data_IF_111093469729
#
_entry.id   IF_111093469729
#
_cell.length_a   1.000
_cell.length_b   1.000
_cell.length_c   1.000
_cell.angle_alpha   90.00
_cell.angle_beta   90.00
_cell.angle_gamma   90.00
#
_symmetry.space_group_name_H-M   'P 1'
#
loop_
_entity.id
_entity.type
_entity.pdbx_description
1 polymer ?
#
# COMPACT_ATOMS: atom_id res chain seq x y z
N UNK A 1 44.54 -35.01 -44.64
CA UNK A 1 42.86 -34.22 -45.56
C UNK A 1 42.21 -33.99 -44.07
N UNK A 2 42.12 -32.35 -44.01
CA UNK A 2 41.56 -31.90 -42.97
C UNK A 2 40.91 -32.34 -41.94
N UNK A 3 41.54 -31.72 -40.45
CA UNK A 3 41.07 -31.92 -39.57
C UNK A 3 39.71 -30.75 -39.73
N UNK A 4 38.19 -31.01 -38.95
CA UNK A 4 37.60 -29.67 -38.85
C UNK A 4 37.41 -29.66 -37.52
N UNK A 5 37.85 -28.69 -36.34
CA UNK A 5 37.64 -28.33 -35.08
C UNK A 5 36.50 -27.27 -35.18
N UNK A 6 35.28 -28.10 -34.58
CA UNK A 6 34.04 -27.33 -34.65
C UNK A 6 34.11 -26.44 -32.98
N UNK A 7 34.36 -25.25 -32.91
CA UNK A 7 35.26 -24.23 -32.09
C UNK A 7 33.32 -24.02 -32.03
N UNK A 8 32.50 -25.08 -30.31
CA UNK A 8 31.53 -24.25 -29.53
C UNK A 8 31.31 -22.81 -28.83
N UNK A 9 31.06 -22.17 -29.33
CA UNK A 9 31.26 -20.63 -29.36
C UNK A 9 29.44 -20.49 -28.43
N UNK A 10 30.49 -20.77 -26.74
CA UNK A 10 28.96 -20.69 -26.00
C UNK A 10 29.14 -18.64 -25.97
N UNK A 11 27.66 -18.50 -26.26
CA UNK A 11 27.02 -17.09 -25.96
C UNK A 11 26.59 -17.21 -24.66
N UNK A 12 27.94 -16.50 -23.87
CA UNK A 12 27.31 -16.14 -22.33
C UNK A 12 26.16 -14.95 -22.60
N UNK A 13 25.11 -15.30 -22.81
CA UNK A 13 23.73 -14.69 -22.13
C UNK A 13 24.07 -13.79 -21.01
N UNK A 14 24.99 -12.67 -21.33
CA UNK A 14 24.50 -11.35 -20.36
C UNK A 14 23.18 -11.01 -19.78
N UNK A 15 23.23 -11.27 -18.62
CA UNK A 15 21.41 -11.28 -18.12
C UNK A 15 21.10 -10.12 -18.13
N UNK A 16 20.09 -9.57 -18.91
CA UNK A 16 20.51 -7.93 -19.19
C UNK A 16 20.16 -7.75 -17.09
N UNK A 17 20.78 -6.56 -17.02
CA UNK A 17 20.94 -5.99 -15.84
C UNK A 17 19.37 -5.64 -15.69
N UNK A 18 19.02 -6.60 -14.08
CA UNK A 18 17.83 -6.16 -13.68
C UNK A 18 17.58 -4.90 -13.48
N UNK A 19 16.80 -3.74 -13.87
CA UNK A 19 16.52 -2.35 -12.99
C UNK A 19 15.70 -2.47 -11.79
N UNK A 20 15.76 -4.48 -10.99
CA UNK A 20 15.23 -4.12 -9.92
C UNK A 20 15.48 -3.86 -8.64
N UNK A 21 14.30 -3.33 -8.38
CA UNK A 21 14.92 -2.34 -6.57
C UNK A 21 14.93 -2.95 -5.44
N UNK A 22 15.87 -3.55 -4.59
CA UNK A 22 15.45 -3.75 -3.36
C UNK A 22 15.85 -2.23 -2.06
N UNK A 23 15.05 -2.51 -1.53
CA UNK A 23 15.22 -1.09 -0.48
C UNK A 23 14.74 -1.87 1.02
N UNK A 24 16.09 -1.74 1.95
CA UNK A 24 15.82 -2.04 3.03
C UNK A 24 15.47 -1.37 3.97
N UNK A 25 14.63 -1.20 5.20
CA UNK A 25 14.13 -0.43 5.81
C UNK A 25 14.52 -0.50 7.07
N UNK A 26 14.50 0.05 8.46
CA UNK A 26 14.31 -0.24 10.07
C UNK A 26 12.85 0.38 10.18
N UNK A 27 12.47 -0.48 10.71
CA UNK A 27 10.70 -0.20 11.37
C UNK A 27 10.96 -0.50 12.93
N UNK A 28 10.40 0.62 13.21
CA UNK A 28 10.00 0.90 15.14
C UNK A 28 8.83 1.10 15.23
N UNK A 29 7.82 0.47 16.13
CA UNK A 29 6.67 0.39 16.44
C UNK A 29 6.56 0.73 18.14
N UNK A 30 6.03 1.91 18.71
CA UNK A 30 5.83 2.44 19.30
C UNK A 30 7.35 2.78 20.99
N UNK A 31 8.18 2.64 19.75
CA UNK A 31 9.40 3.34 20.56
C UNK A 31 10.26 1.90 21.01
N UNK A 32 9.71 0.43 20.58
CA UNK A 32 10.10 -0.80 20.56
C UNK A 32 11.49 -0.79 19.85
N UNK A 33 12.18 -2.13 19.32
CA UNK A 33 12.88 -2.87 18.86
C UNK A 33 13.03 -2.72 17.67
N UNK A 34 13.96 -1.34 17.06
CA UNK A 34 13.95 -1.70 15.39
C UNK A 34 13.87 -3.28 14.80
N UNK A 35 12.84 -3.34 14.04
CA UNK A 35 12.81 -4.87 12.84
C UNK A 35 13.58 -4.16 11.94
N UNK A 36 14.38 -5.06 11.18
CA UNK A 36 15.10 -4.87 9.47
C UNK A 36 13.99 -5.61 8.71
N UNK A 37 13.61 -4.75 7.79
CA UNK A 37 12.34 -5.00 6.56
C UNK A 37 13.14 -5.25 5.24
N UNK A 38 12.43 -6.06 4.35
CA UNK A 38 12.99 -5.46 2.77
C UNK A 38 12.00 -5.33 2.02
N UNK A 39 11.98 -4.64 0.60
CA UNK A 39 11.17 -4.47 0.04
C UNK A 39 11.73 -4.81 -1.31
N UNK A 40 10.92 -5.39 -2.07
CA UNK A 40 11.32 -5.84 -3.64
C UNK A 40 10.52 -5.50 -4.56
N UNK A 41 10.94 -4.72 -5.68
CA UNK A 41 10.77 -4.52 -6.51
C UNK A 41 10.97 -4.78 -7.96
N UNK A 42 10.10 -5.66 -8.52
CA UNK A 42 11.11 -6.37 -9.79
C UNK A 42 9.71 -6.24 -11.04
N UNK A 43 9.84 -6.10 -12.42
CA UNK A 43 9.18 -6.34 -13.14
C UNK A 43 8.25 -6.73 -13.04
N UNK A 44 7.79 -8.26 -12.84
CA UNK A 44 7.24 -9.14 -12.52
C UNK A 44 6.26 -9.71 -11.14
N UNK A 45 6.81 -9.02 -10.46
CA UNK A 45 6.71 -8.72 -8.66
C UNK A 45 6.90 -7.97 -8.03
N UNK A 46 6.05 -7.37 -6.98
CA UNK A 46 6.27 -6.34 -5.40
C UNK A 46 6.22 -6.83 -4.25
N UNK A 47 7.06 -7.16 -3.46
CA UNK A 47 6.74 -7.43 -2.48
C UNK A 47 7.10 -6.20 -1.04
N UNK A 48 5.93 -6.06 -0.34
CA UNK A 48 6.13 -4.86 0.15
C UNK A 48 6.22 -5.15 1.65
N UNK A 49 6.66 -4.64 2.27
CA UNK A 49 6.67 -5.04 4.10
C UNK A 49 5.95 -3.44 4.38
N UNK A 50 5.09 -3.83 5.00
CA UNK A 50 4.20 -2.88 5.89
C UNK A 50 4.69 -2.85 7.37
N UNK A 51 4.63 -0.90 7.75
CA UNK A 51 4.84 -0.97 9.13
C UNK A 51 3.95 -1.39 10.25
N UNK A 52 3.30 -2.37 9.98
CA UNK A 52 2.55 -3.14 11.06
C UNK A 52 2.83 -4.82 11.30
N UNK A 53 4.05 -5.08 10.42
CA UNK A 53 4.00 -6.13 10.30
C UNK A 53 3.63 -7.19 9.68
N UNK A 54 2.91 -6.76 8.68
CA UNK A 54 1.95 -7.45 7.46
C UNK A 54 3.18 -7.63 6.20
N UNK A 55 3.01 -8.61 5.20
CA UNK A 55 3.93 -8.16 3.83
C UNK A 55 2.46 -8.21 2.67
N UNK A 56 3.00 -7.73 1.84
CA UNK A 56 2.13 -7.69 0.69
C UNK A 56 3.00 -8.06 -0.78
N UNK A 57 2.41 -9.17 -1.18
CA UNK A 57 3.16 -9.46 -2.53
C UNK A 57 2.35 -9.65 -3.56
N UNK A 58 2.69 -8.58 -4.77
CA UNK A 58 1.30 -8.46 -5.43
C UNK A 58 1.81 -8.73 -6.96
N UNK A 59 1.52 -10.40 -7.45
CA UNK A 59 2.37 -10.78 -8.86
C UNK A 59 1.57 -9.45 -10.28
N UNK A 60 2.48 -8.86 -10.81
CA UNK A 60 1.82 -7.95 -11.46
C UNK A 60 1.25 -8.75 -13.43
N UNK A 61 1.46 -10.06 -13.73
CA UNK A 61 1.10 -10.18 -14.58
C UNK A 61 -0.50 -10.59 -14.38
N UNK A 62 -0.58 -11.20 -13.19
CA UNK A 62 -2.29 -11.55 -12.59
C UNK A 62 -3.03 -10.85 -12.17
N UNK A 63 -2.25 -9.63 -11.60
CA UNK A 63 -3.05 -8.39 -10.71
C UNK A 63 -3.24 -9.37 -9.57
N UNK A 64 -3.03 -10.51 -8.98
CA UNK A 64 -3.17 -10.95 -7.80
C UNK A 64 -2.19 -10.60 -6.57
N UNK A 65 -3.03 -10.49 -5.56
CA UNK A 65 -2.44 -9.49 -4.15
C UNK A 65 -2.15 -10.89 -2.89
N UNK A 66 -1.21 -11.10 -2.39
CA UNK A 66 -1.17 -12.09 -1.66
C UNK A 66 -0.47 -11.18 -0.15
N UNK A 67 -1.51 -11.24 0.88
CA UNK A 67 -1.43 -10.69 1.84
C UNK A 67 -0.66 -11.60 3.26
N UNK A 68 0.30 -11.38 3.83
CA UNK A 68 1.13 -12.37 4.73
C UNK A 68 1.04 -11.78 5.97
N UNK A 69 0.76 -12.55 6.98
CA UNK A 69 0.62 -11.78 8.72
C UNK A 69 1.47 -12.90 9.41
N UNK A 70 3.32 -11.94 9.98
CA UNK A 70 4.23 -12.91 9.56
C UNK A 70 3.87 -13.06 11.38
N UNK A 71 3.14 -12.76 12.29
CA UNK A 71 2.92 -12.97 13.76
C UNK A 71 2.00 -14.19 13.60
N UNK A 72 1.04 -14.51 12.69
CA UNK A 72 0.12 -15.49 12.76
C UNK A 72 0.78 -16.44 12.13
N UNK A 73 1.75 -16.04 11.27
CA UNK A 73 2.20 -17.55 10.04
C UNK A 73 1.22 -17.83 9.20
N UNK A 74 0.23 -16.41 8.35
CA UNK A 74 -1.03 -16.89 7.65
C UNK A 74 -1.04 -16.37 6.43
N UNK A 75 -1.49 -16.67 5.22
CA UNK A 75 -1.52 -15.45 4.51
C UNK A 75 -3.00 -15.48 3.47
N UNK A 76 -3.45 -15.14 3.04
CA UNK A 76 -4.33 -15.34 1.97
C UNK A 76 -3.66 -14.68 0.60
N UNK A 77 -4.91 -14.95 -0.50
CA UNK A 77 -4.60 -14.54 -1.94
C UNK A 77 -6.23 -13.60 -2.26
N UNK A 78 -5.79 -12.63 -2.68
CA UNK A 78 -7.04 -11.78 -3.23
C UNK A 78 -6.63 -11.63 -4.98
N UNK A 79 -7.52 -12.86 -5.61
CA UNK A 79 -7.50 -12.07 -7.19
C UNK A 79 -8.05 -11.18 -7.25
N UNK A 80 -8.03 -10.92 -9.03
CA UNK A 80 -8.85 -10.18 -9.79
C UNK A 80 -10.14 -10.11 -9.53
N UNK A 81 -10.51 -11.72 -9.62
CA UNK A 81 -12.16 -11.45 -9.56
C UNK A 81 -12.63 -11.60 -8.21
N UNK A 82 -11.57 -12.00 -7.00
CA UNK A 82 -12.13 -11.75 -6.08
C UNK A 82 -12.32 -9.63 -5.20
N UNK A 83 -11.43 -9.31 -6.39
CA UNK A 83 -11.50 -7.90 -5.87
C UNK A 83 -13.21 -7.20 -6.87
N UNK A 84 -13.16 -7.62 -8.10
CA UNK A 84 -14.59 -7.78 -8.57
C UNK A 84 -15.61 -7.65 -7.78
N UNK A 85 -15.55 -9.57 -7.42
CA UNK A 85 -16.88 -9.54 -6.71
C UNK A 85 -16.91 -8.59 -5.28
N UNK A 86 -16.37 -8.19 -4.40
CA UNK A 86 -15.81 -7.38 -3.36
C UNK A 86 -16.16 -6.15 -3.55
N UNK A 87 -15.89 -5.55 -5.07
CA UNK A 87 -16.25 -4.20 -5.80
C UNK A 87 -18.12 -4.32 -5.53
N UNK A 88 -18.59 -5.31 -6.30
CA UNK A 88 -19.99 -5.62 -6.47
C UNK A 88 -20.85 -5.44 -4.76
N UNK A 89 -20.08 -6.06 -4.01
CA UNK A 89 -20.84 -6.52 -3.41
C UNK A 89 -20.71 -4.96 -2.23
N UNK A 90 -19.63 -4.09 -2.22
CA UNK A 90 -19.30 -2.98 -1.52
C UNK A 90 -20.67 -2.06 -2.62
N UNK A 91 -20.82 -2.09 -3.83
CA UNK A 91 -21.76 -1.42 -4.28
C UNK A 91 -22.84 -1.93 -3.82
N UNK A 92 -23.44 -3.16 -3.71
CA UNK A 92 -24.98 -3.26 -3.70
C UNK A 92 -24.70 -2.99 -1.71
N UNK A 93 -24.17 -2.96 -1.07
CA UNK A 93 -23.83 -2.53 0.22
C UNK A 93 -24.62 -1.18 0.62
N UNK A 94 -23.62 -0.50 -0.61
CA UNK A 94 -23.60 1.20 -0.06
C UNK A 94 -25.17 1.49 -1.22
N UNK A 95 -25.88 0.88 -2.14
CA UNK A 95 -26.90 1.02 -2.50
C UNK A 95 -28.74 0.16 -1.36
N UNK A 96 -27.86 -0.27 -0.97
CA UNK A 96 -29.36 -1.30 0.40
C UNK A 96 -30.35 0.14 0.74
N UNK A 97 -31.36 -0.39 0.88
CA UNK A 97 -31.97 0.86 1.99
C UNK A 97 -31.49 0.96 3.15
N UNK A 98 -30.66 0.36 3.94
CA UNK A 98 -30.05 -0.03 5.69
C UNK A 98 -29.14 1.16 5.20
N UNK A 99 -28.03 1.18 4.43
CA UNK A 99 -26.75 2.25 3.84
C UNK A 99 -27.52 3.43 3.57
N UNK A 100 -28.21 3.52 2.82
CA UNK A 100 -29.37 4.54 2.70
C UNK A 100 -29.56 5.43 3.41
N UNK A 101 -30.71 4.80 4.78
CA UNK A 101 -31.01 4.88 6.01
C UNK A 101 -29.81 5.66 6.67
N UNK A 102 -28.65 4.88 6.78
CA UNK A 102 -27.39 5.17 7.73
C UNK A 102 -26.95 6.29 6.67
N UNK A 103 -26.78 6.62 5.54
CA UNK A 103 -26.20 7.86 4.92
C UNK A 103 -27.41 9.19 4.95
N UNK A 104 -28.50 9.14 5.47
CA UNK A 104 -30.11 9.32 5.09
C UNK A 104 -29.90 9.98 6.41
N UNK A 105 -28.69 11.29 6.55
CA UNK A 105 -28.48 11.85 8.03
C UNK A 105 -29.63 12.83 8.91
N UNK A 106 -31.04 12.31 7.65
CA UNK A 106 -32.14 13.37 8.16
C UNK A 106 -33.03 12.76 9.42
N UNK A 107 -32.60 11.64 9.58
CA UNK A 107 -33.18 10.95 10.82
C UNK A 107 -32.53 10.60 12.14
N UNK A 108 -31.27 11.41 12.11
CA UNK A 108 -30.52 11.22 13.66
C UNK A 108 -30.81 12.63 14.00
N UNK A 109 -30.67 12.67 15.51
CA UNK A 109 -30.56 14.14 16.09
C UNK A 109 -29.77 15.00 16.00
N UNK A 110 -29.67 16.20 15.96
CA UNK A 110 -28.66 17.44 14.90
C UNK A 110 -27.34 17.06 16.05
N UNK A 111 -27.56 16.42 16.89
CA UNK A 111 -26.13 16.32 17.28
C UNK A 111 -25.49 15.26 17.51
N UNK A 112 -26.23 14.00 16.65
CA UNK A 112 -25.63 12.99 16.59
C UNK A 112 -25.23 13.31 15.08
N UNK A 113 -25.66 13.78 14.64
CA UNK A 113 -25.66 13.87 12.72
C UNK A 113 -24.27 14.98 12.33
N UNK A 114 -24.32 16.09 13.38
CA UNK A 114 -23.08 16.84 13.71
C UNK A 114 -21.76 15.80 14.22
N UNK A 115 -21.55 15.62 14.89
CA UNK A 115 -20.67 14.40 15.55
C UNK A 115 -20.23 13.25 14.28
N UNK A 116 -21.22 12.98 13.52
CA UNK A 116 -21.22 11.67 12.50
C UNK A 116 -20.39 12.13 11.12
N UNK A 117 -20.97 13.43 10.84
CA UNK A 117 -20.63 14.33 9.98
C UNK A 117 -18.89 14.80 10.32
N UNK A 118 -19.28 15.60 11.72
CA UNK A 118 -17.52 15.61 11.91
C UNK A 118 -16.47 14.25 11.99
N UNK A 119 -16.67 13.30 12.22
CA UNK A 119 -16.04 12.11 12.26
C UNK A 119 -15.83 11.61 10.84
N UNK A 120 -16.67 11.39 9.44
CA UNK A 120 -16.85 11.00 8.47
C UNK A 120 -16.08 12.85 7.49
N UNK A 121 -16.25 13.64 7.93
CA UNK A 121 -15.66 14.70 7.20
C UNK A 121 -14.08 14.81 7.89
N UNK A 122 -13.96 14.57 8.91
CA UNK A 122 -12.78 14.54 9.49
C UNK A 122 -11.40 13.71 8.91
N UNK A 123 -12.36 12.25 8.42
CA UNK A 123 -11.69 11.40 7.74
C UNK A 123 -11.27 11.34 6.53
N UNK A 124 -11.90 12.54 5.88
CA UNK A 124 -11.66 13.23 4.45
C UNK A 124 -10.94 14.47 4.10
N UNK A 125 -10.58 15.11 5.70
CA UNK A 125 -9.58 16.52 5.72
C UNK A 125 -8.44 15.81 5.93
N UNK A 126 -7.54 16.00 4.97
CA UNK A 126 -6.12 15.54 4.44
C UNK A 126 -5.39 16.92 4.10
N UNK A 127 -4.54 17.60 4.87
CA UNK A 127 -3.16 18.62 4.79
C UNK A 127 -2.24 17.79 4.77
N UNK A 128 -1.18 18.10 3.28
CA UNK A 128 -0.10 18.26 3.05
C UNK A 128 0.75 19.38 3.04
N UNK A 129 1.36 19.22 3.53
CA UNK A 129 2.28 20.49 3.82
C UNK A 129 3.73 19.82 3.64
N UNK A 130 4.65 20.92 2.39
CA UNK A 130 6.41 20.52 2.62
C UNK A 130 6.58 21.68 4.03
N UNK A 131 7.79 20.97 4.92
CA UNK A 131 7.89 21.22 6.40
C UNK A 131 9.30 22.52 5.96
N UNK A 132 9.44 22.52 4.68
CA UNK A 132 10.94 23.62 4.13
C UNK A 132 11.94 22.97 4.18
N UNK A 133 12.23 21.77 5.33
CA UNK A 133 13.59 21.03 5.79
C UNK A 133 13.77 20.34 4.70
N UNK A 134 14.81 19.26 4.54
CA UNK A 134 15.28 18.18 3.49
C UNK A 134 16.49 17.84 4.54
N UNK A 135 16.77 16.64 4.03
CA UNK A 135 17.73 15.69 4.46
C UNK A 135 18.18 14.73 3.39
N UNK A 136 19.23 13.91 3.89
CA UNK A 136 19.67 12.65 3.40
C UNK A 136 20.22 11.45 3.77
N UNK A 137 19.12 10.55 3.19
CA UNK A 137 19.30 9.20 3.54
C UNK A 137 19.31 8.31 2.86
N UNK A 138 20.20 6.96 3.21
CA UNK A 138 20.42 6.46 2.23
C UNK A 138 21.58 6.72 1.25
N UNK A 139 22.16 7.50 0.96
CA UNK A 139 22.58 8.37 0.18
C UNK A 139 21.71 9.44 -0.83
N UNK A 140 20.32 9.34 -0.94
CA UNK A 140 19.38 10.50 -1.54
C UNK A 140 18.77 11.19 -0.60
N UNK A 141 18.65 12.48 -1.33
CA UNK A 141 18.25 13.57 -0.83
C UNK A 141 16.68 13.65 -0.77
N UNK A 142 15.83 14.17 0.24
CA UNK A 142 14.58 13.78 0.17
C UNK A 142 13.70 15.39 1.14
N UNK A 143 12.96 15.78 0.80
CA UNK A 143 12.18 16.81 1.72
C UNK A 143 11.59 16.42 2.69
N UNK A 144 11.23 17.02 3.21
CA UNK A 144 10.44 16.76 4.83
C UNK A 144 8.86 17.24 4.58
N UNK A 145 8.10 16.42 4.59
CA UNK A 145 6.44 16.43 4.52
C UNK A 145 5.55 16.13 5.83
N UNK A 146 4.47 17.08 6.23
CA UNK A 146 3.57 16.31 6.76
C UNK A 146 2.49 15.96 6.19
N UNK A 147 1.67 15.03 6.19
CA UNK A 147 0.62 14.78 6.36
C UNK A 147 -0.48 14.46 7.56
N UNK A 148 -1.36 15.24 7.74
CA UNK A 148 -2.52 14.95 8.55
C UNK A 148 -3.69 14.03 7.59
N UNK A 149 -4.50 13.40 8.82
CA UNK A 149 -5.42 12.94 8.08
C UNK A 149 -6.84 12.95 9.23
N UNK A 150 -7.81 14.21 9.37
CA UNK A 150 -8.17 14.64 10.77
C UNK A 150 -7.56 14.94 11.85
N UNK A 151 -7.81 14.77 13.09
CA UNK A 151 -7.10 14.35 14.31
C UNK A 151 -7.01 12.85 14.29
N UNK A 152 -7.39 11.98 13.29
CA UNK A 152 -6.83 10.36 13.60
C UNK A 152 -5.16 10.12 13.57
N UNK A 153 -4.40 10.77 12.27
CA UNK A 153 -3.46 10.47 11.82
C UNK A 153 -2.47 11.55 11.77
N UNK A 154 -1.11 11.70 11.81
CA UNK A 154 -0.65 12.84 11.46
C UNK A 154 1.20 11.87 11.29
N UNK A 155 1.53 11.77 9.81
CA UNK A 155 2.98 11.30 9.24
C UNK A 155 3.84 12.13 9.19
N UNK A 156 5.46 12.32 9.55
CA UNK A 156 5.87 13.59 8.79
C UNK A 156 6.76 12.42 8.05
N UNK A 157 7.12 12.64 7.01
CA UNK A 157 7.58 11.82 6.04
C UNK A 157 8.82 12.72 4.89
N UNK A 158 9.77 12.27 4.31
CA UNK A 158 11.09 12.35 3.82
C UNK A 158 11.27 11.85 2.60
N UNK A 159 10.56 12.58 1.34
CA UNK A 159 10.34 12.08 0.63
C UNK A 159 11.47 12.55 -0.89
N UNK A 160 11.75 11.44 -1.38
CA UNK A 160 12.46 11.61 -2.77
C UNK A 160 11.91 11.11 -3.78
N UNK A 161 12.21 11.96 -4.96
CA UNK A 161 12.04 11.65 -6.57
C UNK A 161 13.16 10.66 -7.08
N UNK A 162 14.30 10.68 -6.31
CA UNK A 162 15.17 9.71 -7.00
C UNK A 162 15.52 8.68 -7.19
N UNK A 163 14.79 8.05 -6.43
CA UNK A 163 14.62 6.37 -7.00
C UNK A 163 13.83 5.93 -8.08
N UNK A 164 15.06 5.34 -9.02
CA UNK A 164 14.55 4.68 -10.41
C UNK A 164 13.53 3.29 -9.93
N UNK A 165 12.16 3.06 -10.25
CA UNK A 165 11.46 2.14 -10.66
C UNK A 165 11.83 1.24 -11.85
N UNK A 166 11.29 -0.41 -12.09
CA UNK A 166 11.16 -1.18 -12.88
C UNK A 166 9.31 -0.69 -13.83
N UNK A 167 10.03 0.44 -14.88
CA UNK A 167 9.12 0.87 -15.81
C UNK A 167 8.12 -0.38 -15.69
N UNK A 168 7.96 -1.84 -15.96
CA UNK A 168 6.81 -2.82 -15.90
C UNK A 168 6.07 -2.26 -14.36
N UNK A 169 6.61 -2.18 -13.18
CA UNK A 169 5.96 -2.55 -11.96
C UNK A 169 5.24 -0.49 -11.93
N UNK A 170 5.70 0.49 -12.80
CA UNK A 170 5.55 1.76 -11.93
C UNK A 170 4.03 1.70 -13.13
N UNK A 171 4.21 1.06 -14.31
CA UNK A 171 3.03 1.44 -14.92
C UNK A 171 1.51 0.64 -13.99
N UNK A 172 1.57 -0.68 -13.60
CA UNK A 172 0.93 -1.49 -12.85
C UNK A 172 0.64 -0.68 -11.94
N UNK A 173 1.39 0.10 -11.12
CA UNK A 173 0.88 0.91 -10.09
C UNK A 173 -0.09 2.14 -10.55
N UNK A 174 0.99 2.75 -11.67
CA UNK A 174 -0.96 3.62 -12.14
C UNK A 174 -1.65 3.37 -12.61
N UNK A 175 -1.55 2.02 -13.42
CA UNK A 175 -3.48 1.28 -13.27
C UNK A 175 -4.08 0.74 -12.32
N UNK A 176 -3.44 0.48 -11.49
CA UNK A 176 -4.08 0.35 -10.04
C UNK A 176 -4.33 1.37 -9.54
N UNK A 177 -3.96 2.63 -9.35
CA UNK A 177 -3.89 3.89 -8.96
C UNK A 177 -5.05 4.66 -9.59
N UNK A 178 -5.50 4.55 -10.92
CA UNK A 178 -6.60 4.82 -12.16
C UNK A 178 -7.55 3.73 -12.00
N UNK A 179 -7.72 2.64 -11.30
CA UNK A 179 -8.70 2.05 -11.01
C UNK A 179 -9.35 2.04 -9.68
N UNK A 180 -8.75 2.21 -8.89
CA UNK A 180 -8.95 2.69 -7.05
C UNK A 180 -9.64 4.20 -7.43
N UNK A 181 -9.13 5.23 -8.37
CA UNK A 181 -9.97 6.42 -8.76
C UNK A 181 -10.97 6.36 -9.03
N UNK A 182 -11.44 5.38 -10.06
CA UNK A 182 -12.50 5.50 -10.62
C UNK A 182 -13.58 4.63 -9.75
N UNK A 183 -13.40 3.30 -9.07
CA UNK A 183 -14.02 2.77 -7.78
C UNK A 183 -14.40 3.83 -6.78
N UNK A 184 -13.54 4.45 -6.58
CA UNK A 184 -13.78 5.94 -5.77
C UNK A 184 -14.91 6.55 -6.01
N UNK A 185 -14.72 7.53 -7.45
CA UNK A 185 -15.58 8.31 -8.47
C UNK A 185 -17.06 7.68 -8.14
N UNK A 186 -16.90 6.41 -8.25
CA UNK A 186 -18.21 5.66 -8.20
C UNK A 186 -19.16 5.76 -7.32
N UNK A 187 -18.62 6.38 -5.81
CA UNK A 187 -19.01 6.19 -4.29
C UNK A 187 -20.21 7.32 -4.23
N UNK A 188 -20.50 7.93 -4.99
CA UNK A 188 -21.38 9.39 -4.69
C UNK A 188 -20.93 10.48 -4.19
N UNK A 189 -21.35 10.63 -3.17
CA UNK A 189 -21.19 12.11 -2.60
C UNK A 189 -19.71 11.84 -1.19
N UNK A 190 -19.58 10.70 -0.96
CA UNK A 190 -17.94 10.24 -0.65
C UNK A 190 -16.90 10.71 -2.09
N UNK A 191 -16.96 10.64 -3.01
CA UNK A 191 -16.28 10.69 -3.89
C UNK A 191 -15.71 12.61 -3.98
N UNK A 192 -16.58 13.47 -3.51
CA UNK A 192 -16.34 14.61 -3.52
C UNK A 192 -15.08 14.85 -2.52
N UNK A 193 -14.80 14.29 -1.42
CA UNK A 193 -14.22 13.84 -0.20
C UNK A 193 -13.13 13.54 -0.51
N UNK A 194 -13.18 12.49 -1.68
CA UNK A 194 -11.87 11.70 -1.86
C UNK A 194 -11.26 12.71 -3.06
N UNK A 195 -11.79 13.14 -3.84
CA UNK A 195 -11.27 13.94 -4.59
C UNK A 195 -9.92 15.46 -4.09
N UNK A 196 -10.69 15.69 -3.37
CA UNK A 196 -10.06 16.64 -2.53
C UNK A 196 -8.79 16.47 -1.74
N UNK A 197 -9.08 15.02 -1.10
CA UNK A 197 -7.69 14.11 -0.44
C UNK A 197 -6.50 13.81 -1.45
N UNK A 198 -7.39 13.46 -2.82
CA UNK A 198 -6.09 13.16 -4.12
C UNK A 198 -5.59 14.34 -4.40
N UNK A 199 -6.35 15.45 -4.01
CA UNK A 199 -5.22 17.01 -4.36
C UNK A 199 -4.15 17.57 -3.94
N UNK A 200 -4.65 17.18 -2.12
CA UNK A 200 -3.81 17.04 -1.47
C UNK A 200 -2.60 15.72 -1.28
N UNK A 201 -3.20 14.85 -1.99
CA UNK A 201 -1.45 13.74 -2.22
C UNK A 201 -1.21 14.17 -3.81
N UNK A 202 -1.36 14.51 -4.47
CA UNK A 202 -1.07 15.14 -5.26
C UNK A 202 0.51 16.32 -5.45
N UNK A 203 0.23 16.94 -4.27
CA UNK A 203 1.74 17.85 -3.60
C UNK A 203 2.94 16.76 -3.28
N UNK A 204 2.69 15.98 -2.82
CA UNK A 204 3.65 15.40 -2.52
C UNK A 204 4.43 14.22 -3.27
N UNK A 205 5.10 14.20 -3.89
CA UNK A 205 5.57 13.11 -5.12
C UNK A 205 7.01 12.22 -4.90
N UNK A 206 6.98 11.05 -5.51
CA UNK A 206 7.94 10.02 -4.76
C UNK A 206 7.90 9.06 -3.72
N UNK A 207 8.92 8.30 -3.35
CA UNK A 207 8.94 7.65 -1.92
C UNK A 207 9.63 8.00 -0.40
N UNK A 208 9.09 7.82 0.20
CA UNK A 208 9.23 7.74 1.46
C UNK A 208 10.40 7.31 1.92
N UNK A 209 11.90 7.93 1.85
CA UNK A 209 12.55 7.20 2.25
C UNK A 209 12.95 7.26 4.43
N UNK A 210 11.90 8.48 5.12
CA UNK A 210 11.22 8.20 6.48
C UNK A 210 9.91 8.83 6.37
N UNK A 211 9.46 7.81 7.03
CA UNK A 211 7.93 7.81 7.64
C UNK A 211 7.52 7.93 8.80
N UNK A 212 7.56 8.72 9.58
CA UNK A 212 7.03 8.78 11.58
C UNK A 212 5.30 8.85 11.30
N UNK A 213 4.79 7.54 11.40
CA UNK A 213 2.99 7.70 11.61
C UNK A 213 2.78 7.72 12.75
N UNK A 214 2.13 8.82 13.47
CA UNK A 214 1.73 9.07 14.51
C UNK A 214 -0.22 8.42 14.53
N UNK A 215 -0.85 7.64 14.54
CA UNK A 215 -2.49 6.86 14.83
C UNK A 215 -3.06 7.29 16.16
N UNK A 216 -3.94 8.14 16.11
CA UNK A 216 -4.96 8.00 17.63
C UNK A 216 -5.97 7.52 17.14
N UNK A 217 -6.47 6.62 18.12
CA UNK A 217 -8.19 5.90 17.32
C UNK A 217 -8.90 5.53 18.59
N UNK A 218 -9.41 6.20 19.31
CA UNK A 218 -10.12 5.86 20.52
C UNK A 218 -9.76 5.89 21.39
N UNK A 219 -8.48 7.34 21.68
CA UNK A 219 -8.04 6.92 22.55
C UNK A 219 -6.40 6.61 22.91
N UNK A 220 -6.15 5.44 22.10
CA UNK A 220 -5.26 4.56 21.80
C UNK A 220 -4.54 5.40 21.21
N UNK A 221 -3.25 6.02 21.43
CA UNK A 221 -1.67 6.15 20.64
C UNK A 221 -1.30 5.37 20.13
N UNK A 222 -0.98 4.99 19.03
CA UNK A 222 0.35 4.30 18.13
C UNK A 222 0.98 5.11 17.48
N UNK A 223 2.54 4.92 17.31
CA UNK A 223 3.36 5.41 16.63
C UNK A 223 3.93 4.18 15.90
N UNK A 224 4.42 4.38 14.35
CA UNK A 224 5.50 3.35 13.81
C UNK A 224 6.31 4.47 12.99
N UNK A 225 7.33 4.42 13.07
CA UNK A 225 9.00 5.01 12.15
C UNK A 225 9.39 3.98 11.47
N UNK A 226 9.54 4.38 10.21
CA UNK A 226 10.23 3.65 9.22
C UNK A 226 11.36 4.03 8.62
N UNK A 227 12.36 4.12 8.35
CA UNK A 227 13.95 4.96 7.83
C UNK A 227 14.56 3.44 7.07
N UNK A 228 14.69 4.03 5.69
CA UNK A 228 15.50 3.53 4.29
C UNK A 228 16.97 3.57 4.81
N UNK A 229 17.38 2.09 5.13
CA UNK A 229 18.91 1.97 5.82
C UNK A 229 20.02 1.83 3.91
N UNK A 230 18.88 0.78 3.34
CA UNK A 230 19.83 0.51 1.96
C UNK A 230 18.56 0.48 0.78
N UNK A 231 19.18 0.88 -0.70
CA UNK A 231 19.18 0.94 -1.80
C UNK A 231 19.76 0.43 -2.48
N UNK A 232 19.40 -0.08 -3.50
CA UNK A 232 20.02 -1.77 -4.09
C UNK A 232 19.60 -1.89 -5.47
N UNK A 233 20.16 -1.75 -6.76
CA UNK A 233 19.73 -1.89 -8.34
C UNK A 233 20.41 -3.33 -8.42
N UNK A 234 19.68 -4.19 -9.11
CA UNK A 234 20.24 -5.37 -9.35
C UNK A 234 19.04 -6.93 -9.24
N UNK A 235 19.47 -7.88 -10.15
CA UNK A 235 18.59 -9.00 -10.15
C UNK A 235 18.28 -9.63 -8.15
N UNK A 236 16.83 -9.70 -8.74
CA UNK A 236 15.87 -9.94 -7.28
C UNK A 236 15.92 -11.56 -7.31
N UNK A 237 16.18 -12.51 -6.47
CA UNK A 237 16.30 -14.00 -6.75
C UNK A 237 14.70 -13.98 -6.13
N UNK A 238 14.66 -15.29 -7.34
CA UNK A 238 12.53 -15.71 -7.07
C UNK A 238 12.04 -15.73 -5.57
N UNK A 239 13.27 -16.49 -4.74
CA UNK A 239 12.72 -16.96 -3.46
C UNK A 239 12.18 -15.66 -2.48
N UNK A 240 12.86 -14.66 -3.06
CA UNK A 240 12.39 -13.33 -2.49
C UNK A 240 10.36 -12.95 -2.52
N UNK A 241 10.36 -13.56 -3.45
CA UNK A 241 8.57 -13.60 -3.83
C UNK A 241 7.60 -14.47 -3.21
N UNK A 242 8.02 -15.55 -2.83
CA UNK A 242 7.78 -17.09 -1.99
C UNK A 242 7.21 -17.08 -0.82
N UNK A 243 6.16 -17.71 -0.72
CA UNK A 243 5.57 -17.68 0.88
C UNK A 243 6.12 -18.08 1.38
N UNK A 244 6.95 -17.53 2.75
CA UNK A 244 7.32 -18.24 3.44
C UNK A 244 7.37 -20.15 4.41
N UNK A 245 8.07 -21.01 4.23
CA UNK A 245 7.93 -22.23 4.76
C UNK A 245 7.27 -22.12 6.07
N UNK A 246 6.15 -22.90 6.36
CA UNK A 246 4.99 -22.63 7.48
C UNK A 246 3.85 -21.74 8.01
N UNK A 247 3.65 -20.94 6.55
CA UNK A 247 2.59 -20.52 6.47
C UNK A 247 1.34 -21.06 6.23
N UNK A 248 0.04 -20.58 6.76
CA UNK A 248 -0.92 -21.17 6.19
C UNK A 248 -1.76 -20.38 5.74
N UNK A 249 -2.30 -21.07 4.55
CA UNK A 249 -3.41 -20.19 3.67
C UNK A 249 -4.43 -20.74 4.21
N UNK A 250 -5.26 -19.10 4.85
CA UNK A 250 -6.54 -18.50 4.72
C UNK A 250 -7.77 -17.83 4.39
N UNK A 251 -8.60 -18.52 4.05
CA UNK A 251 -9.73 -17.39 3.66
C UNK A 251 -9.63 -16.17 3.72
N UNK A 252 -9.92 -15.10 2.83
CA UNK A 252 -9.70 -13.98 2.67
C UNK A 252 -11.00 -13.45 3.95
N UNK A 253 -10.42 -12.54 5.17
CA UNK A 253 -10.55 -12.59 6.12
C UNK A 253 -11.94 -11.03 6.06
N UNK A 254 -11.70 -10.42 5.34
CA UNK A 254 -12.44 -9.13 4.51
C UNK A 254 -13.57 -9.99 4.26
N UNK A 255 -13.54 -10.40 3.36
CA UNK A 255 -14.30 -11.18 2.48
C UNK A 255 -15.88 -11.91 3.56
N UNK A 256 -15.13 -12.87 4.31
CA UNK A 256 -15.44 -13.75 5.72
C UNK A 256 -16.11 -12.57 6.13
N UNK A 257 -15.91 -11.31 7.30
CA UNK A 257 -16.17 -10.21 7.47
C UNK A 257 -17.64 -9.79 7.29
N UNK A 258 -17.63 -9.17 5.42
CA UNK A 258 -18.80 -8.85 4.87
C UNK A 258 -19.65 -9.72 5.31
N UNK A 259 -19.79 -11.00 4.63
CA UNK A 259 -20.49 -11.79 4.35
C UNK A 259 -20.91 -12.68 5.93
N UNK A 260 -20.44 -12.30 6.95
CA UNK A 260 -21.37 -12.19 8.43
C UNK A 260 -22.03 -11.02 8.58
N UNK A 261 -21.26 -10.24 8.16
CA UNK A 261 -22.60 -8.62 8.50
C UNK A 261 -23.61 -9.13 7.29
N UNK A 262 -23.00 -9.61 6.27
CA UNK A 262 -25.02 -9.99 5.23
C UNK A 262 -25.95 -10.82 6.07
N UNK A 263 -25.22 -11.94 6.65
CA UNK A 263 -26.10 -12.90 7.31
C UNK A 263 -26.35 -13.02 8.82
N UNK A 264 -25.86 -11.70 9.66
CA UNK A 264 -26.58 -11.49 10.20
C UNK A 264 -27.83 -10.34 10.35
N UNK A 265 -28.36 -10.77 9.61
CA UNK A 265 -30.13 -9.96 9.32
C UNK A 265 -30.83 -11.26 9.32
#
# INVERSE_FOLDING_TARGET
MRLTICALLLAATLPALADDLTIVSKITRDGGAPQTSASYIASDHVRVTQGDGKEVIINIATSDITVLDAAKKTYFVMTRQDMVAMAAKLQEMMNSPEMKQALEMNNLPPDQKAKMEAMMGGMFTVAVEKSGTSRKIAGYDCDNWTVAIGQFSKSEECVTTQLKYPTVAWEAYKGFADTMKTMMAAMGPMAAGAMKMQEQFKKMKGFPLANTTTTSVMGHKSVIATEVTSVKYGAIPASAFEIPAGYTKIDNPMLKSMERMGKRR
#
